data_IF_833973890148
#
_entry.id   IF_833973890148
#
_cell.length_a   1.000
_cell.length_b   1.000
_cell.length_c   1.000
_cell.angle_alpha   90.00
_cell.angle_beta   90.00
_cell.angle_gamma   90.00
#
_symmetry.space_group_name_H-M   'P 1'
#
loop_
_entity.id
_entity.type
_entity.pdbx_description
1 polymer ?
#
# COMPACT_ATOMS: atom_id res chain seq x y z
N UNK A 1 25.44 13.80 12.01
CA UNK A 1 23.84 14.17 12.25
C UNK A 1 23.54 12.96 11.16
N UNK A 2 23.26 11.89 12.09
CA UNK A 2 22.31 10.49 11.52
C UNK A 2 20.90 10.94 11.09
N UNK A 3 20.75 11.71 10.05
CA UNK A 3 19.51 11.65 9.51
C UNK A 3 19.36 11.36 7.99
N UNK A 4 18.47 10.43 7.59
CA UNK A 4 18.46 9.75 5.96
C UNK A 4 17.92 8.61 6.02
N UNK A 5 17.98 7.50 6.51
CA UNK A 5 16.72 6.27 6.73
C UNK A 5 15.50 6.19 6.50
N UNK A 6 14.29 7.22 5.75
CA UNK A 6 13.33 6.64 5.66
C UNK A 6 12.26 7.68 5.93
N UNK A 7 12.52 8.92 5.90
CA UNK A 7 11.81 10.13 5.78
C UNK A 7 11.05 10.18 4.90
N UNK A 8 11.62 10.32 3.57
CA UNK A 8 10.95 10.09 2.20
C UNK A 8 11.01 8.82 1.78
N UNK A 9 10.41 7.95 1.35
CA UNK A 9 9.70 6.87 0.74
C UNK A 9 8.75 6.45 -0.26
N UNK A 10 8.84 5.87 -0.82
CA UNK A 10 7.92 5.50 -2.09
C UNK A 10 7.17 4.09 -2.10
N UNK A 11 6.50 3.94 -2.03
CA UNK A 11 6.14 2.12 -1.89
C UNK A 11 4.90 2.16 -2.43
N UNK A 12 4.87 1.28 -3.52
CA UNK A 12 3.64 0.67 -4.33
C UNK A 12 3.07 -0.58 -3.86
N UNK A 13 1.81 -0.38 -3.56
CA UNK A 13 1.24 -1.51 -3.18
C UNK A 13 -0.12 -2.05 -4.13
N UNK A 14 -0.59 -3.50 -4.65
CA UNK A 14 -0.87 -4.17 -5.38
C UNK A 14 -2.17 -4.79 -4.61
N UNK A 15 -3.63 -4.48 -4.77
CA UNK A 15 -4.93 -5.06 -4.15
C UNK A 15 -5.52 -5.53 -5.16
N UNK A 16 -6.39 -6.20 -4.52
CA UNK A 16 -7.82 -6.72 -5.76
C UNK A 16 -8.75 -5.91 -4.74
N UNK A 17 -9.92 -5.81 -5.64
CA UNK A 17 -11.33 -5.42 -5.02
C UNK A 17 -12.31 -6.99 -5.21
N UNK A 18 -12.65 -7.63 -4.27
CA UNK A 18 -13.77 -8.69 -4.39
C UNK A 18 -15.09 -8.73 -5.16
N UNK A 19 -15.73 -9.68 -5.33
CA UNK A 19 -17.07 -9.32 -6.58
C UNK A 19 -17.99 -8.95 -5.12
N UNK A 20 -17.95 -9.03 -3.78
CA UNK A 20 -18.43 -8.50 -2.38
C UNK A 20 -18.30 -6.95 -2.12
N UNK A 21 -17.42 -6.69 -3.04
CA UNK A 21 -16.63 -5.18 -2.86
C UNK A 21 -15.65 -4.90 -1.13
N UNK A 22 -15.05 -6.21 -0.94
CA UNK A 22 -14.05 -6.58 -0.13
C UNK A 22 -12.60 -5.94 -0.52
N UNK A 23 -12.10 -5.94 -0.03
CA UNK A 23 -10.46 -5.09 -0.62
C UNK A 23 -9.16 -6.57 0.24
N UNK A 24 -8.72 -6.47 -0.33
CA UNK A 24 -7.18 -7.59 -0.25
C UNK A 24 -6.17 -7.22 -0.52
N UNK A 25 -5.08 -7.07 -0.06
CA UNK A 25 -3.37 -6.71 -0.32
C UNK A 25 -2.91 -7.70 -0.73
N UNK A 26 -2.58 -7.68 -1.85
CA UNK A 26 -1.78 -8.86 -2.33
C UNK A 26 -0.08 -8.51 -1.99
N UNK A 27 0.49 -7.67 -2.61
CA UNK A 27 1.74 -7.38 -2.14
C UNK A 27 2.02 -6.21 -2.63
N UNK A 28 3.70 -5.99 -2.60
CA UNK A 28 4.03 -3.69 -2.63
C UNK A 28 5.88 -4.28 -2.97
N UNK A 29 6.13 -3.41 -3.16
CA UNK A 29 7.78 -2.88 -3.35
C UNK A 29 7.47 -1.54 -3.33
N UNK A 30 9.08 -1.60 -2.58
CA UNK A 30 9.62 0.25 -2.31
C UNK A 30 9.90 0.68 -3.80
N UNK A 31 9.41 1.54 -4.29
CA UNK A 31 10.08 2.24 -5.39
C UNK A 31 11.38 3.09 -5.28
N UNK A 32 11.20 3.64 -4.03
CA UNK A 32 12.23 4.44 -3.32
C UNK A 32 12.11 4.96 -1.66
N UNK A 33 13.66 4.55 -1.17
CA UNK A 33 13.32 5.22 0.25
C UNK A 33 13.78 3.60 1.05
N UNK A 34 14.09 2.40 0.48
CA UNK A 34 13.61 1.70 1.09
C UNK A 34 14.39 0.82 2.11
N UNK A 35 14.15 0.88 3.47
CA UNK A 35 14.58 1.00 4.68
C UNK A 35 15.67 -0.55 4.57
N UNK A 36 16.93 0.00 5.10
CA UNK A 36 18.06 -1.16 4.90
C UNK A 36 18.28 -1.28 6.73
N UNK A 37 18.88 -2.37 6.65
CA UNK A 37 19.78 -3.18 7.65
C UNK A 37 18.45 -3.73 8.32
N UNK A 38 18.95 -3.94 10.10
CA UNK A 38 18.02 -4.96 10.42
C UNK A 38 16.54 -3.92 10.95
N UNK A 39 16.79 -2.69 11.19
CA UNK A 39 15.92 -1.85 11.15
C UNK A 39 14.84 -1.76 9.94
N UNK A 40 15.52 -2.37 8.86
CA UNK A 40 14.62 -2.36 7.51
C UNK A 40 13.50 -2.86 7.38
N UNK A 41 13.73 -4.09 7.87
CA UNK A 41 12.77 -5.49 7.81
C UNK A 41 11.89 -5.27 8.44
N UNK A 42 12.19 -4.75 10.02
CA UNK A 42 10.72 -4.76 10.99
C UNK A 42 9.88 -3.24 10.50
N UNK A 43 10.37 -2.38 9.65
CA UNK A 43 9.55 -0.99 8.73
C UNK A 43 9.03 -1.31 7.94
N UNK A 44 9.46 -2.45 6.93
CA UNK A 44 8.53 -3.53 5.98
C UNK A 44 7.14 -4.03 6.34
N UNK A 45 7.66 -4.92 7.40
CA UNK A 45 6.73 -5.25 8.21
C UNK A 45 5.59 -4.74 8.37
N UNK A 46 5.70 -3.70 9.51
CA UNK A 46 4.53 -2.39 10.03
C UNK A 46 4.19 -1.89 9.12
N UNK A 47 4.81 -1.32 8.10
CA UNK A 47 4.43 -0.97 6.76
C UNK A 47 3.38 -1.81 5.96
N UNK A 48 3.78 -2.99 5.93
CA UNK A 48 2.20 -4.25 5.47
C UNK A 48 1.28 -4.28 6.45
N UNK A 49 1.19 -4.05 7.67
CA UNK A 49 0.54 -4.06 8.58
C UNK A 49 -0.16 -2.89 8.21
N UNK A 50 0.15 -2.12 8.34
CA UNK A 50 -0.83 -0.31 8.19
C UNK A 50 -1.53 -0.29 6.58
N UNK A 51 -0.50 -0.85 5.70
CA UNK A 51 -1.77 -0.46 4.90
C UNK A 51 -2.87 -2.08 4.28
N UNK A 52 -2.60 -2.90 5.00
CA UNK A 52 -3.49 -4.21 5.32
C UNK A 52 -4.88 -3.16 5.93
N UNK A 53 -4.78 -2.59 7.17
CA UNK A 53 -5.85 -1.94 8.16
C UNK A 53 -6.48 -0.88 7.39
N UNK A 54 -5.61 0.02 6.23
CA UNK A 54 -6.43 0.98 5.87
C UNK A 54 -6.98 0.64 4.84
N UNK A 55 -6.68 -0.57 3.97
CA UNK A 55 -7.50 -0.88 2.67
C UNK A 55 -8.29 -1.81 3.24
N UNK A 56 -8.52 -2.75 3.86
CA UNK A 56 -9.45 -3.40 4.41
C UNK A 56 -10.70 -3.04 5.55
N UNK A 57 -10.38 -1.18 5.57
CA UNK A 57 -11.35 -0.55 5.93
C UNK A 57 -12.26 0.03 4.82
N UNK A 58 -11.96 0.06 3.94
CA UNK A 58 -12.60 0.45 2.85
C UNK A 58 -13.33 -0.17 1.78
N UNK A 59 -14.91 -0.57 1.94
CA UNK A 59 -15.59 -1.46 1.65
C UNK A 59 -16.06 -0.39 -0.01
N UNK A 60 -15.45 -1.18 -1.17
CA UNK A 60 -15.96 -0.51 -2.27
C UNK A 60 -17.76 -1.01 -2.85
N UNK A 61 -18.20 -0.42 -3.92
CA UNK A 61 -19.18 -1.09 -4.42
C UNK A 61 -19.25 -1.85 -5.54
N UNK A 62 -20.30 -2.98 -5.22
CA UNK A 62 -19.89 -4.08 -6.25
C UNK A 62 -19.88 -3.63 -7.69
N UNK A 63 -18.71 -4.08 -8.26
CA UNK A 63 -18.74 -3.60 -9.98
C UNK A 63 -19.43 -4.72 -10.42
N UNK A 64 -20.28 -3.71 -11.25
CA UNK A 64 -21.21 -5.22 -11.95
C UNK A 64 -20.93 -4.74 -13.17
N UNK A 65 -20.17 -5.81 -14.12
CA UNK A 65 -20.06 -6.16 -15.49
C UNK A 65 -21.25 -7.05 -15.94
N UNK A 66 -21.79 -6.82 -17.07
CA UNK A 66 -23.04 -7.53 -17.71
C UNK A 66 -23.85 -8.31 -16.60
N UNK A 67 -24.20 -7.59 -15.91
CA UNK A 67 -25.04 -8.10 -15.21
C UNK A 67 -24.52 -8.82 -13.99
N UNK A 68 -23.33 -9.25 -13.81
CA UNK A 68 -23.00 -10.11 -12.66
C UNK A 68 -21.79 -9.06 -11.93
N UNK A 69 -21.57 -9.31 -10.68
CA UNK A 69 -20.38 -8.45 -9.83
C UNK A 69 -18.76 -9.27 -9.97
N UNK A 70 -18.27 -8.48 -10.19
CA UNK A 70 -17.12 -8.83 -10.56
C UNK A 70 -15.74 -8.72 -9.63
N UNK A 71 -14.55 -9.26 -9.57
CA UNK A 71 -13.90 -8.85 -8.93
C UNK A 71 -12.65 -8.21 -9.62
N UNK A 72 -12.44 -6.92 -9.49
CA UNK A 72 -11.10 -6.74 -9.84
C UNK A 72 -9.75 -6.27 -9.30
N UNK A 73 -8.62 -7.29 -10.23
CA UNK A 73 -7.27 -7.60 -10.09
C UNK A 73 -6.57 -6.76 -10.52
N UNK A 74 -4.81 -6.94 -9.90
CA UNK A 74 -3.52 -6.04 -10.68
C UNK A 74 -4.05 -4.41 -10.22
N UNK A 75 -5.13 -4.49 -9.20
CA UNK A 75 -5.01 -2.79 -8.84
C UNK A 75 -3.47 -2.63 -8.18
N UNK A 76 -3.66 -1.17 -8.86
CA UNK A 76 -2.04 -0.85 -8.39
C UNK A 76 -1.96 1.08 -7.28
N UNK A 77 -1.27 1.19 -6.96
CA UNK A 77 -0.98 2.80 -6.33
C UNK A 77 0.15 3.01 -5.42
N UNK A 78 0.24 3.99 -5.23
CA UNK A 78 1.31 4.72 -5.24
C UNK A 78 1.62 5.26 -3.13
N UNK A 79 1.98 4.72 -2.54
CA UNK A 79 2.36 5.54 -1.31
C UNK A 79 3.55 5.93 -1.16
N UNK A 80 3.18 7.56 -0.91
CA UNK A 80 4.27 8.18 -0.89
C UNK A 80 4.33 9.08 0.66
N UNK A 81 5.58 8.70 1.39
CA UNK A 81 5.62 9.60 2.83
C UNK A 81 7.02 10.45 2.54
N UNK A 82 7.06 11.68 2.76
CA UNK A 82 7.76 12.83 2.83
C UNK A 82 7.42 13.46 3.87
N UNK A 83 8.52 14.47 4.30
CA UNK A 83 8.67 15.60 5.28
C UNK A 83 9.16 16.48 3.67
N UNK A 84 7.90 17.68 3.62
CA UNK A 84 8.42 18.62 2.42
C UNK A 84 9.04 19.49 3.91
N UNK A 85 10.45 19.88 3.45
CA UNK A 85 11.72 20.76 4.21
C UNK A 85 11.50 22.00 3.99
N UNK A 86 10.35 22.27 3.40
CA UNK A 86 10.40 23.82 2.81
C UNK A 86 9.85 24.49 4.38
N UNK A 87 10.73 24.92 5.27
CA UNK A 87 10.88 26.27 5.74
C UNK A 87 11.92 26.93 5.49
#
# INVERSE_FOLDING_TARGET
>A
MTFAEGYNMSYRYKFRINADGSSEVLGGEYLDGEPRGVTGKKTKEKHQELLRKVISKVQYEPIIISGSAKSLINLETVFEVGANYEE
#
